data_IF_578517849465
#
_entry.id   IF_578517849465
#
_cell.length_a   1.000
_cell.length_b   1.000
_cell.length_c   1.000
_cell.angle_alpha   90.00
_cell.angle_beta   90.00
_cell.angle_gamma   90.00
#
_symmetry.space_group_name_H-M   'P 1'
#
loop_
_entity.id
_entity.type
_entity.pdbx_description
1 polymer ?
#
# COMPACT_ATOMS: atom_id res chain seq x y z
N UNK A 1 0.56 -18.72 3.57
CA UNK A 1 -0.84 -18.00 2.95
C UNK A 1 -1.72 -16.91 4.40
N UNK A 2 -1.89 -15.29 4.33
CA UNK A 2 -1.57 -14.89 5.30
C UNK A 2 -3.10 -14.85 5.17
N UNK A 3 -3.97 -14.95 6.46
CA UNK A 3 -5.13 -14.72 6.76
C UNK A 3 -5.87 -13.64 6.14
N UNK A 4 -6.66 -13.25 5.62
CA UNK A 4 -7.88 -12.49 5.15
C UNK A 4 -8.83 -12.10 6.18
N UNK A 5 -8.49 -10.70 6.77
CA UNK A 5 -9.00 -10.50 7.48
C UNK A 5 -9.82 -9.25 7.06
N UNK A 6 -9.50 -8.70 6.26
CA UNK A 6 -10.49 -8.09 5.68
C UNK A 6 -11.07 -7.96 4.31
N UNK A 7 -12.17 -9.25 4.21
CA UNK A 7 -12.80 -9.19 2.82
C UNK A 7 -13.59 -8.66 1.63
N UNK A 8 -13.77 -7.31 2.26
CA UNK A 8 -14.38 -6.42 0.99
C UNK A 8 -12.89 -5.85 -0.18
N UNK A 9 -11.64 -6.12 0.59
CA UNK A 9 -11.21 -5.69 -0.44
C UNK A 9 -10.18 -6.50 -1.34
N UNK A 10 -10.29 -7.82 -0.88
CA UNK A 10 -9.98 -8.94 -1.83
C UNK A 10 -10.80 -8.87 -2.98
N UNK A 11 -12.14 -8.46 -3.05
CA UNK A 11 -12.56 -8.74 -4.56
C UNK A 11 -12.49 -7.98 -5.59
N UNK A 12 -12.51 -6.52 -5.37
CA UNK A 12 -11.56 -5.46 -6.02
C UNK A 12 -10.50 -5.41 -6.28
N UNK A 13 -9.49 -6.04 -5.18
CA UNK A 13 -8.48 -5.71 -5.43
C UNK A 13 -7.50 -6.38 -6.69
N UNK A 14 -7.84 -7.16 -7.48
CA UNK A 14 -7.54 -7.54 -8.65
C UNK A 14 -7.60 -7.05 -9.70
N UNK A 15 -8.56 -5.90 -9.56
CA UNK A 15 -9.29 -5.20 -10.05
C UNK A 15 -8.60 -3.88 -10.48
N UNK A 16 -7.64 -3.81 -9.80
CA UNK A 16 -6.94 -2.07 -9.20
C UNK A 16 -5.75 -2.52 -10.35
N UNK A 17 -5.20 -1.23 -10.91
CA UNK A 17 -3.73 -1.51 -11.22
C UNK A 17 -3.16 -1.25 -9.82
N UNK A 18 -1.44 -1.25 -10.70
CA UNK A 18 -0.34 -1.65 -9.24
C UNK A 18 -0.16 -0.88 -8.84
N UNK A 19 -0.24 0.54 -8.95
CA UNK A 19 -0.59 2.10 -8.16
C UNK A 19 -1.26 1.80 -8.04
N UNK A 20 -2.50 2.10 -8.12
CA UNK A 20 -3.98 2.27 -7.27
C UNK A 20 -3.85 0.98 -6.02
N UNK A 21 -3.20 -0.29 -6.12
CA UNK A 21 -2.52 -1.45 -5.11
C UNK A 21 -1.75 -0.32 -3.99
N UNK A 22 -0.40 -0.29 -4.33
CA UNK A 22 0.46 0.72 -3.70
C UNK A 22 -0.09 2.13 -3.04
N UNK A 23 -0.99 2.76 -4.07
CA UNK A 23 -1.62 3.85 -3.17
C UNK A 23 -2.27 3.40 -1.99
N UNK A 24 -2.95 2.10 -1.85
CA UNK A 24 -3.84 1.68 -0.89
C UNK A 24 -2.74 1.22 0.16
N UNK A 25 -1.88 0.37 -0.35
CA UNK A 25 -1.23 0.13 0.79
C UNK A 25 -0.40 1.15 1.51
N UNK A 26 0.65 2.45 0.75
CA UNK A 26 0.80 3.57 1.25
C UNK A 26 0.10 4.23 2.16
N UNK A 27 -1.72 4.27 2.33
CA UNK A 27 -2.18 4.68 2.73
C UNK A 27 -2.47 4.41 4.57
N UNK A 28 -2.72 2.55 4.42
CA UNK A 28 -2.73 2.18 5.55
C UNK A 28 -0.99 2.37 6.66
N UNK A 29 0.24 2.20 5.62
CA UNK A 29 1.51 2.47 6.20
C UNK A 29 1.55 3.80 6.76
N UNK A 30 1.02 5.15 5.99
CA UNK A 30 0.99 6.55 7.09
C UNK A 30 -0.08 6.19 7.94
N UNK A 31 -0.93 4.81 7.99
CA UNK A 31 -1.99 5.11 9.21
C UNK A 31 -1.03 4.88 10.39
N UNK A 32 -0.40 3.79 9.67
CA UNK A 32 0.58 2.64 10.95
C UNK A 32 1.83 3.89 11.81
N UNK A 33 2.42 4.43 10.79
CA UNK A 33 3.13 5.74 11.17
C UNK A 33 2.76 6.65 12.02
N UNK A 34 1.18 7.10 11.61
CA UNK A 34 0.98 8.38 12.40
C UNK A 34 0.21 7.90 13.59
N UNK A 35 -0.22 6.29 13.77
CA UNK A 35 -0.65 5.78 15.05
C UNK A 35 0.39 5.42 15.89
N UNK A 36 1.67 4.98 15.52
CA UNK A 36 3.17 4.34 16.17
C UNK A 36 3.56 5.96 17.09
N UNK A 37 3.33 6.93 16.16
CA UNK A 37 3.91 7.67 16.64
C UNK A 37 3.40 8.92 18.08
N UNK A 38 1.98 8.50 17.78
CA UNK A 38 0.96 8.83 18.51
C UNK A 38 0.86 7.88 20.00
N UNK A 39 1.63 7.06 19.84
CA UNK A 39 1.08 6.16 20.65
C UNK A 39 0.10 5.22 21.10
N UNK A 40 -0.64 5.11 19.75
CA UNK A 40 -1.75 4.80 19.91
C UNK A 40 -2.30 3.13 19.05
N UNK A 41 -1.40 2.49 20.34
CA UNK A 41 -1.27 0.60 19.88
C UNK A 41 -2.23 0.11 19.24
N UNK A 42 -3.84 0.19 19.71
CA UNK A 42 -4.59 -0.81 18.72
C UNK A 42 -4.72 -0.13 17.64
N UNK A 43 -4.44 1.46 17.25
CA UNK A 43 -4.63 2.07 15.63
C UNK A 43 -3.23 1.15 15.01
N UNK A 44 -2.43 1.18 15.93
CA UNK A 44 -1.52 1.26 15.04
C UNK A 44 -1.23 -0.62 14.70
N UNK A 45 -1.72 -1.41 15.52
CA UNK A 45 -1.66 -2.82 15.37
C UNK A 45 -2.54 -3.04 14.01
N UNK A 46 -3.94 -2.55 13.97
CA UNK A 46 -4.51 -2.51 12.96
C UNK A 46 -4.27 -2.00 11.83
N UNK A 47 -3.65 -0.48 12.15
CA UNK A 47 -3.00 -0.62 10.40
C UNK A 47 -2.54 -1.31 10.02
N UNK A 48 -0.84 -1.76 10.55
CA UNK A 48 -0.38 -2.87 10.30
C UNK A 48 -0.55 -4.00 9.70
N UNK A 49 -1.57 -4.60 10.31
CA UNK A 49 -2.24 -6.18 9.74
C UNK A 49 -2.32 -5.71 8.53
N UNK A 50 -3.30 -4.33 8.23
CA UNK A 50 -4.07 -4.23 6.98
C UNK A 50 -3.23 -3.87 6.15
N UNK A 51 -1.78 -3.02 6.45
CA UNK A 51 -0.67 -2.39 5.15
C UNK A 51 -0.13 -4.06 4.84
N UNK A 52 -0.08 -4.75 5.97
CA UNK A 52 0.95 -6.29 5.47
C UNK A 52 -0.20 -7.35 4.66
N UNK A 53 -1.45 -7.20 4.84
CA UNK A 53 -2.69 -7.89 4.25
C UNK A 53 -2.44 -7.55 2.64
N UNK A 54 -2.57 -6.27 2.65
CA UNK A 54 -2.21 -5.63 1.46
C UNK A 54 -1.08 -5.70 0.45
N UNK A 55 0.08 -5.67 1.37
CA UNK A 55 1.29 -5.83 0.63
C UNK A 55 1.24 -7.83 0.33
N UNK A 56 0.78 -8.45 0.80
CA UNK A 56 0.40 -9.90 0.67
C UNK A 56 -0.61 -10.09 -0.44
N UNK A 57 -1.30 -9.30 -0.49
CA UNK A 57 -2.15 -9.26 -1.39
C UNK A 57 -1.87 -8.79 -2.72
N UNK A 58 -0.94 -7.85 -3.05
CA UNK A 58 -0.12 -7.31 -4.17
C UNK A 58 0.61 -8.15 -4.63
N UNK A 59 1.62 -8.56 -3.70
CA UNK A 59 2.66 -9.91 -4.54
C UNK A 59 1.89 -10.68 -4.69
N UNK A 60 0.74 -11.39 -3.58
CA UNK A 60 -0.04 -12.56 -4.81
C UNK A 60 -0.93 -12.27 -5.82
N UNK A 61 -0.45 -11.41 -6.46
CA UNK A 61 -1.65 -11.19 -7.99
C UNK A 61 -0.55 -11.30 -8.94
N UNK A 62 -0.69 -12.63 -9.62
CA UNK A 62 0.12 -13.28 -10.58
C UNK A 62 0.13 -12.20 -11.58
N UNK A 63 -0.31 -10.92 -11.68
CA UNK A 63 0.18 -10.16 -12.68
C UNK A 63 1.79 -8.85 -12.63
N UNK A 64 1.82 -9.35 -11.58
CA UNK A 64 3.14 -8.63 -10.84
C UNK A 64 4.06 -9.21 -10.66
N UNK A 65 4.15 -10.92 -10.96
CA UNK A 65 5.52 -12.01 -10.80
C UNK A 65 6.74 -11.70 -11.34
N UNK A 66 8.58 -11.79 -10.44
CA UNK A 66 8.94 -11.67 -10.74
C UNK A 66 9.89 -10.62 -10.37
N UNK A 67 10.40 -9.69 -10.32
CA UNK A 67 10.99 -8.40 -10.04
C UNK A 67 10.28 -7.84 -9.51
N UNK A 68 8.54 -7.42 -9.68
CA UNK A 68 7.79 -6.85 -9.13
C UNK A 68 7.67 -7.17 -7.83
N UNK A 69 7.08 -8.89 -8.09
CA UNK A 69 6.76 -9.63 -6.62
C UNK A 69 7.64 -9.21 -5.67
N UNK A 70 8.94 -8.93 -5.91
CA UNK A 70 10.30 -8.86 -5.12
C UNK A 70 10.42 -7.68 -4.76
N UNK A 71 10.74 -6.76 -5.17
CA UNK A 71 9.99 -5.32 -5.12
C UNK A 71 9.05 -4.98 -3.86
N UNK A 72 7.88 -5.74 -4.24
CA UNK A 72 6.60 -5.43 -3.06
C UNK A 72 7.24 -6.13 -1.88
N UNK A 73 7.73 -7.16 -1.91
CA UNK A 73 7.91 -7.79 -0.48
C UNK A 73 9.23 -7.20 -0.12
N UNK A 74 9.94 -6.55 -0.81
CA UNK A 74 11.11 -5.54 -0.36
C UNK A 74 10.62 -4.34 0.21
N UNK A 75 9.75 -3.85 -0.10
CA UNK A 75 8.67 -2.39 0.51
C UNK A 75 8.09 -3.11 1.66
N UNK A 76 7.42 -4.04 1.50
CA UNK A 76 6.65 -4.52 2.88
C UNK A 76 8.29 -4.80 4.17
N UNK A 77 9.00 -5.62 3.84
CA UNK A 77 10.33 -5.63 4.76
C UNK A 77 10.60 -4.46 5.45
N UNK A 78 11.22 -3.37 4.26
CA UNK A 78 11.43 -1.78 5.11
C UNK A 78 10.28 -1.25 6.01
N UNK A 79 8.85 -1.43 5.58
CA UNK A 79 7.60 -1.45 6.56
C UNK A 79 8.12 -2.06 8.21
N UNK A 80 8.64 -3.19 8.06
CA UNK A 80 8.34 -4.11 9.19
C UNK A 80 10.33 -3.54 10.25
N UNK A 81 11.03 -3.44 9.28
CA UNK A 81 12.38 -2.67 9.83
C UNK A 81 11.60 -1.73 10.38
N UNK A 82 10.80 -0.23 10.20
CA UNK A 82 10.43 0.56 10.83
C UNK A 82 9.90 0.74 11.90
N UNK A 83 9.21 -0.42 11.84
CA UNK A 83 8.16 -0.34 13.96
C UNK A 83 9.38 -1.41 14.40
N UNK A 84 10.29 -2.50 13.97
CA UNK A 84 10.63 -3.58 14.65
C UNK A 84 12.35 -3.50 14.71
N UNK A 85 12.62 -2.79 14.14
CA UNK A 85 14.10 -2.97 13.95
C UNK A 85 14.52 -2.14 14.99
N UNK A 86 15.51 -2.33 15.87
CA UNK A 86 16.14 -1.46 17.25
C UNK A 86 16.64 0.05 16.34
N UNK A 87 16.96 -0.64 15.04
CA UNK A 87 18.59 0.66 14.29
C UNK A 87 17.80 1.19 13.17
N UNK A 88 16.77 1.27 13.28
CA UNK A 88 15.88 2.03 11.89
C UNK A 88 16.60 3.18 11.81
N UNK A 89 17.33 3.99 10.43
CA UNK A 89 17.24 5.17 10.65
C UNK A 89 16.08 5.94 11.43
N UNK A 90 16.46 7.48 11.69
CA UNK A 90 15.73 8.16 11.58
C UNK A 90 14.58 9.14 10.93
N UNK A 91 15.01 8.92 9.88
CA UNK A 91 14.85 9.59 8.41
C UNK A 91 13.63 8.38 7.75
N UNK A 92 13.64 7.15 8.13
CA UNK A 92 13.19 5.73 7.84
C UNK A 92 11.76 6.51 7.25
N UNK A 93 11.15 6.71 7.92
CA UNK A 93 9.01 6.87 8.41
C UNK A 93 9.20 8.25 7.24
N UNK A 94 9.71 8.82 6.74
CA UNK A 94 9.46 10.18 6.33
C UNK A 94 9.94 9.34 4.32
N UNK A 95 10.90 8.01 4.55
CA UNK A 95 11.16 8.15 3.35
C UNK A 95 10.47 7.34 2.86
N UNK A 96 9.38 6.25 3.51
CA UNK A 96 8.44 5.76 3.31
C UNK A 96 7.35 6.28 3.02
N UNK A 97 6.78 7.25 3.64
CA UNK A 97 5.89 8.20 3.32
C UNK A 97 5.80 9.14 1.82
N UNK A 98 7.37 9.42 1.41
CA UNK A 98 7.71 9.95 0.19
C UNK A 98 7.37 8.64 -0.80
N UNK A 99 7.97 7.64 -0.98
CA UNK A 99 8.02 6.75 -1.49
C UNK A 99 6.49 6.59 -1.58
N UNK A 100 5.44 5.97 -1.03
CA UNK A 100 4.22 5.68 -1.19
C UNK A 100 3.17 6.89 -1.35
N UNK A 101 3.63 7.75 -1.21
CA UNK A 101 2.65 9.44 -2.22
C UNK A 101 3.42 9.38 -3.33
N UNK A 102 4.28 8.94 -4.19
CA UNK A 102 4.61 8.47 -5.11
C UNK A 102 2.74 8.02 -6.09
N UNK A 103 2.90 6.77 -5.50
CA UNK A 103 1.66 5.83 -6.01
C UNK A 103 0.55 6.08 -5.28
N UNK A 104 0.40 6.89 -4.78
CA UNK A 104 -1.28 7.82 -4.29
C UNK A 104 -1.65 8.37 -5.07
N UNK A 105 -0.51 9.92 -5.55
CA UNK A 105 -0.31 10.48 -6.77
C UNK A 105 -0.42 9.64 -8.23
N UNK A 106 0.09 8.81 -8.31
CA UNK A 106 -0.23 8.08 -9.86
C UNK A 106 -1.70 7.54 -10.30
N UNK A 107 -2.00 6.90 -8.95
CA UNK A 107 -3.01 6.70 -8.60
C UNK A 107 -4.38 7.74 -8.82
N UNK A 108 -4.12 8.85 -8.04
CA UNK A 108 -5.26 10.16 -8.25
C UNK A 108 -4.99 10.24 -9.27
N UNK A 109 -4.03 10.54 -10.44
CA UNK A 109 -4.05 10.94 -11.79
C UNK A 109 -4.40 10.00 -12.79
N UNK A 110 -3.89 8.38 -12.65
CA UNK A 110 -5.28 7.62 -13.62
C UNK A 110 -6.43 7.92 -13.01
N UNK A 111 -7.41 7.74 -12.12
CA UNK A 111 -8.45 8.01 -11.68
C UNK A 111 -8.99 9.00 -12.68
N UNK A 112 -8.23 9.94 -12.95
CA UNK A 112 -8.96 11.39 -13.64
C UNK A 112 -9.36 11.01 -14.63
N UNK A 113 -7.86 10.33 -15.31
CA UNK A 113 -8.05 10.06 -16.60
C UNK A 113 -8.93 9.08 -17.46
N UNK A 114 -9.62 7.89 -16.89
CA UNK A 114 -10.57 7.73 -16.73
C UNK A 114 -12.15 8.00 -16.60
N UNK A 115 -11.91 8.79 -15.82
CA UNK A 115 -13.04 9.85 -15.56
C UNK A 115 -13.18 10.64 -17.00
N UNK A 116 -12.33 11.22 -17.64
CA UNK A 116 -12.07 12.54 -18.50
C UNK A 116 -12.49 11.51 -20.00
N UNK A 117 -11.84 10.19 -19.93
CA UNK A 117 -12.48 9.37 -21.09
C UNK A 117 -14.07 8.56 -21.24
N UNK A 118 -14.63 9.22 -20.41
CA UNK A 118 -15.95 8.65 -20.28
C UNK A 118 -16.90 9.62 -20.58
N UNK A 119 -16.40 11.15 -20.39
CA UNK A 119 -17.10 12.55 -21.46
C UNK A 119 -17.20 12.71 -22.31
N UNK A 120 -16.58 11.67 -23.10
CA UNK A 120 -16.92 11.64 -24.82
C UNK A 120 -17.94 10.99 -25.32
N UNK A 121 -19.24 11.50 -25.81
CA UNK A 121 -20.03 10.81 -26.03
C UNK A 121 -19.76 10.57 -27.85
N UNK A 122 -19.97 8.95 -28.02
CA UNK A 122 -19.77 8.42 -29.19
C UNK A 122 -20.36 9.47 -30.47
N UNK A 123 -19.91 9.62 -31.81
CA UNK A 123 -20.38 10.36 -32.68
C UNK A 123 -21.47 9.67 -33.43
#
# INVERSE_FOLDING_TARGET
>A
MTRLLHRGAAESWPRMELVEQLGNVGTEVERAIRAHQAGRTDRFDNALARALELFDLTAADPRWQGHRCQEILRAREEVCRLFFDPNVPSDSARGLSRYFFGFAWAARALHHRRQSGRSEPAP
#
